data_IF_379914973230
#
_entry.id   IF_379914973230
#
_cell.length_a   1.000
_cell.length_b   1.000
_cell.length_c   1.000
_cell.angle_alpha   90.00
_cell.angle_beta   90.00
_cell.angle_gamma   90.00
#
_symmetry.space_group_name_H-M   'P 1'
#
loop_
_entity.id
_entity.type
_entity.pdbx_description
1 polymer ?
#
# COMPACT_ATOMS: atom_id res chain seq x y z
N UNK A 1 4.12 -8.22 -56.44
CA UNK A 1 5.00 -9.20 -55.50
C UNK A 1 4.57 -8.13 -54.20
N UNK A 2 3.75 -8.66 -53.47
CA UNK A 2 3.50 -8.03 -51.99
C UNK A 2 3.74 -9.06 -51.25
N UNK A 3 5.00 -8.92 -50.80
CA UNK A 3 5.66 -9.61 -49.77
C UNK A 3 5.33 -8.97 -48.37
N UNK A 4 4.46 -10.16 -47.74
CA UNK A 4 4.04 -10.56 -46.59
C UNK A 4 4.89 -9.76 -45.23
N UNK A 5 4.81 -8.79 -44.93
CA UNK A 5 5.77 -8.63 -43.23
C UNK A 5 5.10 -9.81 -42.44
N UNK A 6 6.14 -10.63 -41.93
CA UNK A 6 5.84 -11.52 -41.18
C UNK A 6 5.47 -10.59 -39.67
N UNK A 7 3.96 -10.95 -39.43
CA UNK A 7 4.03 -10.77 -37.85
C UNK A 7 4.77 -11.58 -36.90
N UNK A 8 5.49 -10.31 -36.46
CA UNK A 8 6.33 -10.98 -34.82
C UNK A 8 5.80 -10.98 -34.36
N UNK A 9 5.23 -12.41 -33.58
CA UNK A 9 4.58 -12.85 -32.20
C UNK A 9 5.80 -12.20 -31.25
N UNK A 10 5.62 -10.75 -30.65
CA UNK A 10 6.00 -9.98 -30.04
C UNK A 10 6.15 -11.10 -28.94
N UNK A 11 6.92 -12.51 -28.57
CA UNK A 11 6.99 -12.91 -27.50
C UNK A 11 7.31 -12.13 -26.44
N UNK A 12 6.31 -12.26 -25.42
CA UNK A 12 5.75 -11.68 -24.12
C UNK A 12 6.86 -12.22 -23.24
N UNK A 13 7.64 -11.44 -23.00
CA UNK A 13 8.41 -12.08 -21.61
C UNK A 13 7.46 -12.60 -20.43
N UNK A 14 8.42 -13.37 -20.20
CA UNK A 14 7.21 -14.00 -19.27
C UNK A 14 7.15 -13.58 -18.23
N UNK A 15 5.82 -13.86 -17.67
CA UNK A 15 5.45 -12.66 -16.99
C UNK A 15 5.29 -12.98 -15.47
N UNK A 16 5.85 -12.09 -14.62
CA UNK A 16 6.76 -12.56 -13.10
C UNK A 16 4.99 -13.22 -12.33
N UNK A 17 5.61 -14.50 -11.74
CA UNK A 17 4.50 -14.90 -10.96
C UNK A 17 5.63 -14.74 -9.30
N UNK A 18 4.84 -14.15 -8.67
CA UNK A 18 5.41 -14.23 -7.18
C UNK A 18 4.77 -14.40 -5.75
N UNK A 19 5.40 -14.86 -4.95
CA UNK A 19 4.38 -14.96 -3.55
C UNK A 19 5.69 -14.74 -2.94
N UNK A 20 5.33 -14.32 -1.29
CA UNK A 20 6.01 -14.28 -0.22
C UNK A 20 4.92 -14.28 0.51
N UNK A 21 5.28 -15.24 1.53
CA UNK A 21 4.31 -15.08 2.97
C UNK A 21 5.65 -15.28 3.89
N UNK A 22 5.07 -14.26 5.41
CA UNK A 22 5.84 -14.08 5.93
C UNK A 22 4.78 -13.75 7.93
N UNK A 23 5.54 -14.78 8.67
CA UNK A 23 5.04 -14.76 9.51
C UNK A 23 5.79 -14.40 10.98
N UNK A 24 5.16 -13.58 11.63
CA UNK A 24 6.04 -12.49 12.77
C UNK A 24 5.44 -13.56 14.23
N UNK A 25 6.35 -13.51 15.22
CA UNK A 25 5.91 -14.19 16.11
C UNK A 25 7.17 -13.29 17.55
N UNK A 26 5.56 -13.21 18.68
CA UNK A 26 6.53 -12.63 19.65
C UNK A 26 7.05 -14.32 20.53
N UNK A 27 8.57 -13.83 20.89
CA UNK A 27 9.31 -14.61 21.53
C UNK A 27 10.07 -13.81 22.96
N UNK A 28 9.08 -14.48 24.01
CA UNK A 28 10.08 -13.48 25.21
C UNK A 28 9.81 -11.84 24.68
N UNK A 29 10.98 -11.19 25.30
CA UNK A 29 10.81 -9.78 25.07
C UNK A 29 10.92 -9.16 23.49
N UNK A 30 10.93 -10.45 22.59
CA UNK A 30 11.42 -9.79 20.86
C UNK A 30 10.90 -10.55 20.35
N UNK A 31 10.09 -9.52 19.09
CA UNK A 31 9.62 -9.94 17.81
C UNK A 31 10.39 -10.71 17.03
N UNK A 32 10.17 -12.16 16.35
CA UNK A 32 10.85 -12.60 15.22
C UNK A 32 10.04 -12.87 13.91
N UNK A 33 10.98 -12.92 12.97
CA UNK A 33 10.57 -13.08 11.59
C UNK A 33 10.68 -14.89 11.57
N UNK A 34 9.48 -15.32 12.23
CA UNK A 34 9.28 -17.29 12.54
C UNK A 34 8.84 -17.72 10.80
N UNK A 35 8.71 -17.52 10.20
CA UNK A 35 8.27 -17.45 8.70
C UNK A 35 8.59 -17.28 7.46
N UNK A 36 9.57 -17.22 6.72
CA UNK A 36 9.88 -16.81 5.43
C UNK A 36 9.86 -17.76 4.05
N UNK A 37 8.79 -17.60 3.61
CA UNK A 37 8.57 -18.31 2.32
C UNK A 37 8.65 -17.51 0.93
N UNK A 38 9.04 -17.93 -0.07
CA UNK A 38 8.90 -17.28 -1.09
C UNK A 38 8.67 -18.08 -2.57
N UNK A 39 7.97 -17.65 -3.74
CA UNK A 39 8.42 -18.19 -4.97
C UNK A 39 8.53 -16.51 -5.95
N UNK A 40 8.79 -17.17 -6.67
CA UNK A 40 8.84 -15.86 -8.00
C UNK A 40 10.44 -15.04 -7.39
N UNK A 41 10.36 -13.58 -7.91
CA UNK A 41 11.18 -12.68 -7.55
C UNK A 41 11.16 -12.43 -6.61
N UNK A 42 10.35 -12.28 -5.49
CA UNK A 42 9.66 -11.75 -4.40
C UNK A 42 10.89 -12.10 -2.65
N UNK A 43 11.27 -11.65 -2.27
CA UNK A 43 12.31 -11.73 -1.24
C UNK A 43 12.23 -10.46 -0.05
N UNK A 44 12.38 -10.71 0.71
CA UNK A 44 12.94 -10.13 2.08
C UNK A 44 14.47 -10.26 2.38
N UNK A 45 15.02 -8.77 2.77
CA UNK A 45 16.52 -8.58 3.83
C UNK A 45 16.24 -9.37 5.06
N UNK A 46 17.47 -9.77 5.87
CA UNK A 46 18.02 -10.02 7.13
C UNK A 46 16.48 -9.14 7.54
N UNK A 47 15.86 -9.80 8.44
CA UNK A 47 15.54 -8.94 9.82
C UNK A 47 16.25 -8.13 10.56
N UNK A 48 15.94 -6.39 10.80
CA UNK A 48 16.91 -5.89 12.04
C UNK A 48 15.75 -5.23 13.11
N UNK A 49 16.03 -4.66 13.87
CA UNK A 49 15.73 -4.53 15.16
C UNK A 49 16.44 -2.99 15.55
N UNK A 50 16.29 -2.03 14.41
CA UNK A 50 16.74 -0.41 15.06
C UNK A 50 16.22 -0.09 16.01
N UNK A 51 14.65 -0.23 16.38
CA UNK A 51 14.18 0.32 17.56
C UNK A 51 14.31 -0.61 18.93
N UNK A 52 14.96 -1.69 18.82
CA UNK A 52 15.32 -2.92 19.88
C UNK A 52 14.39 -4.04 19.06
N UNK A 53 14.50 -5.00 20.37
CA UNK A 53 14.20 -6.63 20.05
C UNK A 53 12.73 -6.76 19.44
N UNK A 54 11.91 -5.76 20.44
CA UNK A 54 10.37 -5.43 20.30
C UNK A 54 9.58 -5.23 18.82
N UNK A 55 10.61 -4.61 17.94
CA UNK A 55 10.13 -4.47 16.49
C UNK A 55 10.96 -5.17 15.72
N UNK A 56 9.92 -6.06 14.70
CA UNK A 56 11.15 -6.76 13.71
C UNK A 56 10.53 -5.67 12.72
N UNK A 57 11.68 -5.35 12.22
CA UNK A 57 11.63 -4.73 10.74
C UNK A 57 12.25 -5.45 9.34
N UNK A 58 11.74 -4.82 8.44
CA UNK A 58 11.82 -5.87 7.47
C UNK A 58 11.52 -5.12 6.04
N UNK A 59 12.92 -5.59 5.28
CA UNK A 59 12.33 -4.81 3.93
C UNK A 59 12.07 -5.64 2.85
N UNK A 60 10.95 -5.28 2.15
CA UNK A 60 10.57 -6.44 0.83
C UNK A 60 10.96 -5.54 -0.34
N UNK A 61 11.47 -6.85 -1.28
CA UNK A 61 12.26 -6.86 -2.37
C UNK A 61 11.53 -7.31 -3.37
N UNK A 62 11.61 -6.34 -4.28
CA UNK A 62 11.04 -7.11 -5.48
C UNK A 62 12.51 -6.53 -6.44
N UNK A 63 13.22 -7.63 -6.70
CA UNK A 63 14.52 -7.58 -8.13
C UNK A 63 14.25 -6.99 -9.33
N UNK A 64 13.12 -7.50 -9.77
CA UNK A 64 12.82 -6.71 -11.04
C UNK A 64 12.59 -5.35 -11.01
N UNK A 65 12.67 -4.61 -11.41
CA UNK A 65 12.97 -3.04 -11.48
C UNK A 65 11.51 -1.99 -11.31
N UNK A 66 10.72 -2.71 -11.58
CA UNK A 66 9.51 -3.09 -11.54
C UNK A 66 8.21 -4.00 -11.78
N UNK A 67 7.08 -3.63 -12.26
CA UNK A 67 5.78 -4.62 -12.51
C UNK A 67 5.31 -4.78 -13.54
N UNK A 68 5.16 -5.20 -14.50
CA UNK A 68 5.21 -5.22 -16.12
C UNK A 68 3.68 -6.14 -16.57
N UNK A 69 3.32 -5.70 -17.36
CA UNK A 69 1.64 -5.88 -17.63
C UNK A 69 1.57 -7.29 -17.52
N UNK A 70 1.05 -8.12 -16.98
CA UNK A 70 0.89 -9.70 -16.82
C UNK A 70 1.69 -10.32 -15.32
N UNK A 71 2.13 -9.45 -15.17
CA UNK A 71 3.35 -9.69 -13.40
C UNK A 71 1.68 -9.75 -12.21
N UNK A 72 1.79 -10.94 -11.59
CA UNK A 72 1.10 -11.19 -10.69
C UNK A 72 1.84 -11.73 -9.18
N UNK A 73 1.91 -10.31 -8.78
CA UNK A 73 2.48 -10.48 -6.98
C UNK A 73 1.53 -10.48 -5.54
N UNK A 74 2.07 -11.60 -5.17
CA UNK A 74 1.08 -11.89 -4.16
C UNK A 74 2.19 -11.70 -2.62
N UNK A 75 1.76 -10.88 -1.76
CA UNK A 75 2.71 -10.63 -0.96
C UNK A 75 1.32 -10.98 0.50
N UNK A 76 1.96 -12.30 1.35
CA UNK A 76 1.04 -12.81 2.96
C UNK A 76 1.96 -12.54 3.82
N UNK A 77 1.10 -11.72 4.55
CA UNK A 77 1.93 -11.41 6.45
C UNK A 77 0.94 -11.62 7.21
N UNK A 78 1.55 -12.43 7.98
CA UNK A 78 0.86 -12.58 10.08
C UNK A 78 1.90 -12.02 10.29
N UNK A 79 0.80 -11.57 11.55
CA UNK A 79 1.14 -11.17 12.60
C UNK A 79 0.44 -11.90 13.84
N UNK A 80 0.98 -12.44 14.63
CA UNK A 80 0.94 -13.41 15.53
C UNK A 80 0.86 -12.26 16.92
N UNK A 81 -0.38 -13.11 17.77
CA UNK A 81 -0.60 -12.30 18.82
C UNK A 81 0.66 -11.39 19.98
N UNK A 82 0.58 -10.06 20.62
CA UNK A 82 1.70 -9.51 20.90
C UNK A 82 3.15 -9.01 19.75
N UNK A 83 3.34 -9.64 18.69
CA UNK A 83 4.07 -9.52 17.89
C UNK A 83 4.29 -8.03 17.58
N UNK A 84 5.29 -7.28 16.79
CA UNK A 84 5.60 -6.07 16.36
C UNK A 84 6.34 -5.97 15.40
N UNK A 85 5.95 -5.82 13.97
CA UNK A 85 6.27 -6.09 12.65
C UNK A 85 6.36 -4.39 11.78
N UNK A 86 7.38 -4.01 11.10
CA UNK A 86 7.66 -2.58 10.63
C UNK A 86 7.93 -3.52 8.79
N UNK A 87 7.07 -3.19 8.19
CA UNK A 87 7.68 -3.63 6.72
C UNK A 87 7.62 -2.17 5.43
N UNK A 88 8.93 -2.62 5.25
CA UNK A 88 8.81 -1.36 4.03
C UNK A 88 9.45 -1.82 2.73
N UNK A 89 9.84 -0.59 1.58
CA UNK A 89 10.23 -0.87 0.64
C UNK A 89 11.38 -0.62 -0.02
N UNK A 90 12.48 -0.92 -0.10
CA UNK A 90 13.56 0.09 -0.64
C UNK A 90 13.96 1.24 -1.27
N UNK A 91 12.98 1.47 -2.13
CA UNK A 91 12.68 2.29 -3.26
C UNK A 91 11.39 2.15 -3.78
N UNK A 92 10.87 3.22 -4.59
CA UNK A 92 9.74 3.40 -5.22
C UNK A 92 9.17 1.86 -6.04
N UNK A 93 8.15 1.34 -5.68
CA UNK A 93 7.55 0.35 -6.57
C UNK A 93 6.87 0.87 -8.25
N UNK A 94 7.96 0.64 -9.27
CA UNK A 94 7.38 0.88 -10.59
C UNK A 94 6.52 0.21 -11.33
N UNK A 95 5.18 0.57 -11.85
CA UNK A 95 4.13 0.02 -12.80
C UNK A 95 4.42 0.61 -13.90
N UNK A 96 5.14 -0.20 -14.97
CA UNK A 96 5.23 -0.30 -16.08
C UNK A 96 4.04 -0.08 -17.39
N UNK A 97 4.64 0.43 -18.89
CA UNK A 97 3.49 0.27 -19.81
C UNK A 97 3.10 -1.58 -20.25
N UNK A 98 2.02 -1.54 -20.33
CA UNK A 98 1.11 -2.74 -20.71
C UNK A 98 0.65 -2.81 -21.65
N UNK A 99 1.13 -3.78 -22.55
CA UNK A 99 0.54 -3.86 -24.33
C UNK A 99 -0.76 -4.68 -23.98
N UNK A 100 -1.92 -4.84 -22.92
CA UNK A 100 -3.10 -5.43 -22.71
C UNK A 100 -3.25 -6.20 -21.47
N UNK A 101 -2.47 -7.02 -21.09
CA UNK A 101 -2.61 -7.76 -19.82
C UNK A 101 -2.21 -6.45 -18.14
N UNK A 102 -3.31 -6.75 -16.91
CA UNK A 102 -3.19 -6.80 -16.23
C UNK A 102 -2.26 -6.82 -15.51
N UNK A 103 -1.10 -5.83 -14.94
CA UNK A 103 -0.38 -6.18 -13.78
C UNK A 103 -0.56 -6.40 -12.71
N UNK A 104 -1.01 -7.37 -11.39
CA UNK A 104 -1.30 -6.91 -10.36
C UNK A 104 -0.72 -7.59 -9.42
N UNK A 105 -0.88 -6.59 -7.80
CA UNK A 105 -0.47 -6.81 -6.82
C UNK A 105 -1.67 -6.92 -5.51
N UNK A 106 -1.25 -8.47 -4.98
CA UNK A 106 -2.22 -8.29 -4.35
C UNK A 106 -1.56 -8.52 -2.53
N UNK A 107 -1.80 -7.49 -1.51
CA UNK A 107 -1.27 -7.71 -0.24
C UNK A 107 -2.73 -8.56 0.96
N UNK A 108 -2.22 -9.23 1.53
CA UNK A 108 -3.10 -10.32 2.29
C UNK A 108 -2.57 -10.44 3.92
N UNK A 109 -2.61 -9.54 4.95
CA UNK A 109 -2.46 -9.28 5.96
C UNK A 109 -3.63 -9.69 7.12
N UNK A 110 -3.12 -10.82 8.08
CA UNK A 110 -3.33 -10.99 9.39
C UNK A 110 -3.18 -10.54 11.10
N UNK A 111 -3.64 -9.57 11.36
CA UNK A 111 -2.99 -9.22 12.78
C UNK A 111 -3.76 -9.80 14.08
N UNK A 112 -3.17 -10.05 14.69
CA UNK A 112 -3.66 -10.73 15.94
C UNK A 112 -3.91 -10.01 17.14
N UNK A 113 -4.01 -10.40 18.06
CA UNK A 113 -4.44 -9.90 19.36
C UNK A 113 -3.49 -8.82 19.45
N UNK A 114 -3.47 -7.97 20.71
CA UNK A 114 -2.34 -7.27 20.71
C UNK A 114 -1.31 -6.81 19.39
N UNK A 115 -1.45 -7.12 18.38
CA UNK A 115 -0.41 -7.05 18.09
C UNK A 115 -0.33 -5.76 16.79
N UNK A 116 0.67 -5.90 16.47
CA UNK A 116 0.90 -4.16 15.41
C UNK A 116 1.84 -4.89 14.07
N UNK A 117 1.05 -4.26 13.21
CA UNK A 117 1.91 -4.07 11.82
C UNK A 117 2.07 -2.62 11.00
N UNK A 118 2.64 -2.58 11.10
CA UNK A 118 3.09 -1.28 10.20
C UNK A 118 3.38 -1.55 8.72
N UNK A 119 2.93 -0.97 8.01
CA UNK A 119 3.17 -1.33 6.06
C UNK A 119 3.34 -0.02 5.86
N UNK A 120 4.59 0.75 5.44
CA UNK A 120 5.18 2.00 5.16
C UNK A 120 5.77 1.76 3.77
N UNK A 121 5.35 1.06 2.68
CA UNK A 121 6.68 1.31 1.59
C UNK A 121 6.66 2.23 0.90
N UNK A 122 7.97 3.19 0.06
CA UNK A 122 8.09 3.79 -0.54
C UNK A 122 6.63 4.10 -1.76
N UNK A 123 6.61 4.72 -2.61
CA UNK A 123 5.60 5.26 -3.30
C UNK A 123 5.70 4.83 -4.57
N UNK A 124 4.18 4.11 -5.37
CA UNK A 124 4.25 3.61 -6.20
C UNK A 124 3.90 4.67 -7.75
N UNK A 125 4.75 4.64 -8.72
CA UNK A 125 5.24 5.17 -9.53
C UNK A 125 4.56 4.63 -11.13
N UNK A 126 3.67 4.58 -11.19
CA UNK A 126 2.52 4.10 -12.17
C UNK A 126 3.08 4.91 -13.43
N UNK A 127 3.70 4.52 -14.50
CA UNK A 127 3.85 5.03 -15.61
C UNK A 127 2.74 4.83 -16.68
N UNK A 128 2.36 6.16 -17.96
CA UNK A 128 1.93 5.77 -18.95
C UNK A 128 1.59 4.49 -19.92
N UNK A 129 0.63 4.70 -19.74
CA UNK A 129 -0.17 2.76 -20.64
C UNK A 129 0.27 2.03 -19.74
N UNK A 130 0.18 2.65 -18.53
CA UNK A 130 -0.07 1.35 -17.49
C UNK A 130 -1.15 0.52 -17.07
N UNK A 131 -1.16 -0.66 -17.03
CA UNK A 131 -2.95 -1.57 -16.46
C UNK A 131 -2.13 -1.89 -15.03
N UNK A 132 -2.75 -1.54 -14.01
CA UNK A 132 -2.52 -1.30 -12.67
C UNK A 132 -3.48 -2.17 -11.63
N UNK A 133 -3.40 -3.24 -11.08
CA UNK A 133 -4.28 -3.66 -9.79
C UNK A 133 -3.97 -3.88 -9.00
N UNK A 134 -4.33 -3.16 -8.14
CA UNK A 134 -3.33 -2.80 -6.42
C UNK A 134 -4.53 -3.14 -5.56
N UNK A 135 -4.79 -4.34 -4.51
CA UNK A 135 -5.42 -4.94 -3.75
C UNK A 135 -4.52 -5.29 -2.66
N UNK A 136 -5.53 -4.37 -1.52
CA UNK A 136 -5.29 -4.90 0.45
C UNK A 136 -6.37 -5.57 0.85
N UNK A 137 -6.53 -6.37 1.35
CA UNK A 137 -7.17 -7.04 2.31
C UNK A 137 -6.13 -7.09 3.60
N UNK A 138 -7.16 -6.73 4.64
CA UNK A 138 -6.05 -6.29 6.22
C UNK A 138 -7.35 -6.81 7.08
N UNK A 139 -7.20 -8.13 7.80
CA UNK A 139 -8.03 -9.19 8.82
C UNK A 139 -7.36 -8.34 9.90
N UNK A 140 -7.84 -7.95 11.09
CA UNK A 140 -7.47 -7.24 12.37
C UNK A 140 -8.10 -8.18 13.80
N UNK A 141 -7.72 -8.42 14.48
CA UNK A 141 -8.25 -8.74 15.61
C UNK A 141 -8.63 -7.57 16.40
N UNK A 142 -9.99 -8.09 17.47
CA UNK A 142 -10.18 -7.13 18.42
C UNK A 142 -9.08 -5.86 18.63
N UNK A 143 -8.63 -6.42 19.40
CA UNK A 143 -7.24 -5.35 19.57
C UNK A 143 -6.11 -5.16 19.19
N UNK A 144 -6.22 -5.74 17.87
CA UNK A 144 -4.96 -5.44 16.80
C UNK A 144 -4.93 -4.41 16.55
N UNK A 145 -3.57 -3.49 16.13
CA UNK A 145 -3.11 -2.02 15.70
C UNK A 145 -2.89 -2.24 14.11
N UNK A 146 -2.93 -1.65 13.25
CA UNK A 146 -2.40 -1.64 11.99
C UNK A 146 -1.74 0.08 11.61
N UNK A 147 -0.85 0.35 10.83
CA UNK A 147 -0.67 1.61 10.15
C UNK A 147 -0.43 1.13 8.91
N UNK A 148 -1.11 1.60 7.57
CA UNK A 148 -0.85 1.24 6.44
C UNK A 148 -0.08 2.76 5.75
N UNK A 149 0.35 2.75 4.75
CA UNK A 149 0.39 3.78 3.78
C UNK A 149 0.78 2.83 2.31
N UNK A 150 -0.09 4.00 1.21
CA UNK A 150 0.20 3.56 -0.09
C UNK A 150 0.30 5.03 -0.75
N UNK A 151 1.30 5.40 -1.57
CA UNK A 151 1.39 6.73 -2.37
C UNK A 151 1.77 6.54 -3.80
N UNK A 152 0.62 7.15 -4.63
CA UNK A 152 0.11 7.12 -6.22
C UNK A 152 0.73 8.16 -6.64
N UNK A 153 1.79 7.72 -7.89
CA UNK A 153 2.54 8.76 -8.93
C UNK A 153 2.40 8.48 -9.66
N UNK A 154 1.40 9.20 -10.41
CA UNK A 154 0.82 9.34 -12.01
C UNK A 154 1.77 9.27 -12.98
N UNK A 155 2.47 9.34 -13.82
CA UNK A 155 3.07 9.20 -14.48
C UNK A 155 4.53 9.64 -13.87
N UNK A 156 6.00 9.55 -14.55
CA UNK A 156 6.96 10.09 -14.76
C UNK A 156 7.30 11.46 -14.65
N UNK A 157 6.74 12.23 -13.78
CA UNK A 157 6.93 13.68 -13.70
C UNK A 157 8.02 14.53 -13.95
N UNK A 158 9.27 13.79 -13.33
CA UNK A 158 10.46 14.60 -13.31
C UNK A 158 10.87 14.82 -14.70
N UNK A 159 10.37 13.12 -15.86
CA UNK A 159 10.71 13.03 -16.98
C UNK A 159 9.66 13.68 -17.78
N UNK A 160 9.37 14.48 -17.24
CA UNK A 160 7.74 15.26 -18.31
C UNK A 160 6.48 13.98 -18.99
N UNK A 161 6.88 12.87 -18.34
CA UNK A 161 5.67 12.22 -18.64
C UNK A 161 4.79 11.91 -17.68
N UNK A 162 3.53 12.22 -18.05
CA UNK A 162 1.79 12.26 -17.72
C UNK A 162 1.54 11.07 -18.03
N UNK A 163 0.28 10.54 -16.98
CA UNK A 163 -0.45 9.69 -17.34
C UNK A 163 -1.35 9.62 -18.16
N UNK A 164 -1.58 9.75 -19.40
CA UNK A 164 -2.58 9.95 -20.38
C UNK A 164 -3.41 8.51 -21.26
N UNK A 165 -2.49 7.35 -20.93
CA UNK A 165 -3.30 6.35 -21.09
C UNK A 165 -3.00 5.32 -20.07
N UNK A 166 -3.78 4.13 -20.29
CA UNK A 166 -3.82 3.45 -19.22
C UNK A 166 -4.96 3.20 -18.25
N UNK A 167 -5.10 2.43 -17.29
CA UNK A 167 -5.65 2.32 -16.40
C UNK A 167 -5.09 1.86 -14.98
N UNK A 168 -5.77 1.77 -13.80
CA UNK A 168 -5.40 1.71 -12.44
C UNK A 168 -6.63 1.45 -11.35
N UNK A 169 -6.72 0.24 -11.07
CA UNK A 169 -7.71 -0.26 -10.51
C UNK A 169 -6.93 -0.25 -8.44
N UNK A 170 -7.67 0.00 -7.83
CA UNK A 170 -7.52 0.47 -6.27
C UNK A 170 -8.60 -0.44 -5.53
N UNK A 171 -8.34 -1.43 -4.75
CA UNK A 171 -8.82 -2.51 -3.76
C UNK A 171 -8.70 -2.39 -2.57
N UNK A 172 -8.98 -1.32 -1.38
CA UNK A 172 -8.30 -1.55 -0.13
C UNK A 172 -9.86 -2.19 0.92
N UNK A 173 -9.48 -3.46 1.60
CA UNK A 173 -10.46 -3.93 2.55
C UNK A 173 -9.86 -4.38 4.32
N UNK A 174 -10.25 -3.28 4.97
CA UNK A 174 -10.00 -3.25 6.12
C UNK A 174 -11.09 -3.77 7.05
N UNK A 175 -10.98 -5.24 7.63
CA UNK A 175 -11.68 -5.89 8.48
C UNK A 175 -11.60 -6.10 10.06
N UNK A 176 -12.23 -5.70 11.07
CA UNK A 176 -11.79 -6.01 12.40
C UNK A 176 -13.06 -6.58 12.96
N UNK A 177 -12.80 -8.26 13.82
CA UNK A 177 -13.42 -9.34 14.17
C UNK A 177 -14.10 -9.43 12.96
N UNK A 178 -13.95 -9.89 11.60
CA UNK A 178 -15.20 -10.08 10.93
C UNK A 178 -15.72 -8.78 9.90
N UNK A 179 -15.89 -7.87 10.56
CA UNK A 179 -16.70 -6.48 10.46
C UNK A 179 -16.14 -5.71 9.31
N UNK A 180 -16.35 -5.33 8.32
CA UNK A 180 -15.27 -3.93 7.60
C UNK A 180 -15.61 -2.86 8.04
N UNK A 181 -14.54 -2.27 8.31
CA UNK A 181 -14.18 -0.76 9.46
C UNK A 181 -13.69 -0.05 8.23
N UNK A 182 -13.18 -0.32 6.94
CA UNK A 182 -12.59 0.44 5.86
C UNK A 182 -13.04 -0.73 4.61
N UNK A 183 -13.70 0.23 3.50
CA UNK A 183 -14.00 -0.20 2.14
C UNK A 183 -13.34 0.99 1.35
N UNK A 184 -11.99 1.04 0.34
CA UNK A 184 -11.75 1.95 -0.41
C UNK A 184 -12.15 0.91 -2.01
N UNK A 185 -12.89 1.15 -3.09
CA UNK A 185 -12.44 1.12 -4.59
C UNK A 185 -12.85 2.22 -5.36
N UNK A 186 -11.36 2.30 -6.22
CA UNK A 186 -11.02 2.95 -7.45
C UNK A 186 -10.83 2.67 -8.29
N UNK A 187 -11.27 3.33 -9.65
CA UNK A 187 -10.84 3.32 -10.73
C UNK A 187 -10.34 4.53 -11.42
N UNK A 188 -9.07 4.68 -11.95
CA UNK A 188 -8.58 5.98 -12.91
C UNK A 188 -8.34 5.48 -14.22
N UNK A 189 -8.79 5.93 -15.00
CA UNK A 189 -8.69 6.06 -16.34
C UNK A 189 -7.82 7.49 -16.91
N UNK A 190 -6.94 7.33 -17.87
CA UNK A 190 -5.81 8.21 -17.81
C UNK A 190 -6.45 8.98 -18.78
N UNK A 191 -7.42 8.92 -19.32
CA UNK A 191 -8.51 10.32 -19.95
C UNK A 191 -9.29 11.07 -18.89
N UNK A 192 -9.14 11.28 -17.67
CA UNK A 192 -9.23 11.73 -16.40
C UNK A 192 -10.91 11.87 -16.23
N UNK A 193 -11.48 10.35 -16.51
CA UNK A 193 -12.62 9.91 -16.12
C UNK A 193 -12.29 9.57 -14.97
N UNK A 194 -12.12 9.70 -13.75
CA UNK A 194 -12.75 9.08 -12.30
C UNK A 194 -14.07 7.95 -12.56
N UNK A 195 -13.98 7.15 -13.21
CA UNK A 195 -14.66 6.05 -12.93
C UNK A 195 -14.86 5.44 -10.96
N UNK A 196 -15.80 6.50 -10.80
CA UNK A 196 -16.45 6.30 -9.78
C UNK A 196 -15.39 5.59 -8.07
N UNK A 197 -14.83 7.34 -7.54
CA UNK A 197 -14.23 6.26 -6.19
C UNK A 197 -15.42 6.34 -5.26
N UNK A 198 -15.47 5.39 -4.70
CA UNK A 198 -16.05 4.81 -3.76
C UNK A 198 -15.41 4.44 -2.60
N UNK A 199 -15.10 5.32 -1.77
CA UNK A 199 -15.00 5.23 0.02
C UNK A 199 -15.89 5.12 0.90
N UNK A 200 -15.65 4.09 1.32
CA UNK A 200 -17.15 3.99 2.99
C UNK A 200 -16.26 3.57 4.11
N UNK A 201 -16.03 4.72 4.51
CA UNK A 201 -15.86 4.62 6.05
C UNK A 201 -17.09 4.10 6.56
N UNK A 202 -17.11 2.13 6.82
CA UNK A 202 -18.45 1.73 7.64
C UNK A 202 -19.05 2.83 8.80
N UNK A 203 -19.89 3.85 8.12
CA UNK A 203 -20.58 4.78 9.27
C UNK A 203 -21.28 3.34 10.88
N UNK A 204 -20.85 3.93 12.03
CA UNK A 204 -22.01 2.92 13.17
C UNK A 204 -23.04 2.17 12.62
N UNK A 205 -22.79 1.09 12.98
CA UNK A 205 -24.08 0.53 13.07
C UNK A 205 -24.90 0.76 14.36
N UNK A 206 -25.97 1.17 14.23
CA UNK A 206 -26.62 1.50 15.98
C UNK A 206 -26.98 0.07 16.54
N UNK A 207 -26.11 0.09 17.78
CA UNK A 207 -26.75 -1.30 18.83
C UNK A 207 -25.20 -1.67 19.09
N UNK A 208 -24.82 -1.21 20.40
CA UNK A 208 -23.52 -1.69 21.36
C UNK A 208 -23.11 -0.73 22.01
N UNK A 209 -22.48 -0.74 23.34
CA UNK A 209 -22.07 0.21 24.25
C UNK A 209 -20.80 0.65 23.73
N UNK A 210 -20.16 1.94 23.83
CA UNK A 210 -19.01 2.78 23.40
C UNK A 210 -17.93 2.06 23.61
N UNK A 211 -17.22 1.85 23.44
CA UNK A 211 -15.71 1.30 23.13
C UNK A 211 -15.40 2.20 21.77
N UNK A 212 -14.26 3.49 21.97
CA UNK A 212 -14.08 4.54 20.77
C UNK A 212 -13.16 4.08 20.11
N UNK A 213 -14.04 3.48 18.74
CA UNK A 213 -13.05 3.01 17.60
C UNK A 213 -12.91 3.89 16.66
N UNK A 214 -11.46 4.66 16.66
CA UNK A 214 -11.63 6.22 15.93
C UNK A 214 -10.22 5.49 14.44
N UNK A 215 -11.14 5.06 13.37
CA UNK A 215 -10.12 5.17 12.05
C UNK A 215 -10.10 6.28 11.71
N UNK A 216 -8.84 6.85 11.65
CA UNK A 216 -8.60 8.35 11.02
C UNK A 216 -7.70 8.22 9.78
N UNK A 217 -8.11 8.83 8.95
CA UNK A 217 -8.23 9.02 7.67
C UNK A 217 -7.17 10.14 7.17
N UNK A 218 -5.93 10.18 6.67
CA UNK A 218 -5.41 11.37 6.35
C UNK A 218 -5.63 11.37 4.96
N UNK A 219 -6.41 11.96 4.65
CA UNK A 219 -6.12 12.63 2.72
C UNK A 219 -5.20 13.35 2.60
N UNK A 220 -3.95 13.51 2.14
CA UNK A 220 -3.33 14.48 1.46
C UNK A 220 -3.47 14.57 -0.09
N UNK A 221 -4.39 15.81 -0.95
CA UNK A 221 -3.55 16.12 -1.68
C UNK A 221 -2.71 17.54 -1.23
N UNK A 222 -1.97 16.98 -1.91
CA UNK A 222 -0.36 18.29 -1.71
C UNK A 222 -0.99 19.15 -2.62
N UNK A 223 -2.11 19.94 -2.74
CA UNK A 223 -2.27 21.58 -3.86
C UNK A 223 -1.08 22.90 -2.63
N UNK A 224 -0.08 22.70 -3.11
CA UNK A 224 0.32 24.06 -2.53
C UNK A 224 -0.35 25.54 -3.86
N UNK A 225 -1.54 26.26 -2.79
CA UNK A 225 -2.18 27.27 -3.73
C UNK A 225 -2.50 28.19 -2.24
N UNK A 226 -1.78 29.23 -2.29
CA UNK A 226 -1.94 30.20 -1.25
C UNK A 226 -3.45 31.14 -1.06
N UNK A 227 -3.92 31.12 -0.48
CA UNK A 227 -5.08 31.72 0.11
C UNK A 227 -6.58 31.27 -0.58
N UNK A 228 -7.22 31.06 0.05
CA UNK A 228 -8.55 31.21 -0.26
C UNK A 228 -9.55 29.77 -0.03
N UNK A 229 -11.08 30.05 0.09
CA UNK A 229 -11.63 29.12 0.50
C UNK A 229 -12.00 27.63 -0.51
N UNK A 230 -12.21 26.59 0.30
CA UNK A 230 -12.69 25.66 -0.67
C UNK A 230 -13.81 25.45 -1.16
N UNK A 231 -14.14 25.74 -2.87
CA UNK A 231 -15.06 25.36 -3.77
C UNK A 231 -14.81 24.10 -4.72
N UNK A 232 -15.24 23.06 -5.29
CA UNK A 232 -15.23 22.34 -6.00
C UNK A 232 -14.44 22.08 -7.42
N UNK A 233 -13.66 21.49 -7.14
CA UNK A 233 -13.04 20.55 -8.50
C UNK A 233 -11.38 21.47 -8.83
N UNK A 234 -10.55 20.48 -9.27
CA UNK A 234 -9.10 20.99 -9.79
C UNK A 234 -9.07 19.66 -11.00
N UNK A 235 -8.74 20.15 -12.10
CA UNK A 235 -8.19 19.76 -12.96
C UNK A 235 -6.81 20.25 -13.07
N UNK A 236 -5.68 19.49 -12.95
CA UNK A 236 -4.45 20.10 -13.34
C UNK A 236 -3.51 20.54 -12.01
N UNK A 237 -2.28 19.24 -12.15
CA UNK A 237 -1.17 19.68 -11.57
C UNK A 237 -0.61 19.56 -10.24
N UNK A 238 0.03 18.14 -9.70
CA UNK A 238 0.45 18.08 -8.65
C UNK A 238 0.05 17.01 -7.82
N UNK A 239 -0.87 16.36 -8.54
CA UNK A 239 -1.20 15.08 -7.98
C UNK A 239 -0.68 13.53 -7.26
N UNK A 240 -0.02 13.77 -6.29
CA UNK A 240 0.54 12.61 -5.38
C UNK A 240 -0.54 11.97 -4.64
N UNK A 241 -1.41 11.02 -4.56
CA UNK A 241 -2.39 10.66 -3.74
C UNK A 241 -1.74 9.98 -2.98
N UNK A 242 -1.64 10.39 -1.53
CA UNK A 242 -1.08 9.62 -0.47
C UNK A 242 -2.46 9.35 0.18
N UNK A 243 -2.67 7.76 0.91
CA UNK A 243 -3.50 7.57 1.44
C UNK A 243 -2.92 6.64 2.29
N UNK A 244 -2.79 7.06 3.77
CA UNK A 244 -2.81 7.06 5.10
C UNK A 244 -3.48 6.32 6.20
N UNK A 245 -3.21 5.30 6.40
CA UNK A 245 -4.68 4.79 7.43
C UNK A 245 -3.91 4.39 8.83
N UNK A 246 -4.49 4.75 9.93
CA UNK A 246 -4.63 4.17 11.11
C UNK A 246 -5.57 3.54 11.50
N UNK A 247 -5.91 2.41 12.20
CA UNK A 247 -6.36 1.61 12.75
C UNK A 247 -6.13 1.02 14.17
N UNK A 248 -6.33 1.80 15.37
CA UNK A 248 -5.79 1.71 16.39
C UNK A 248 -7.09 0.99 17.50
N UNK A 249 -6.77 0.03 18.14
CA UNK A 249 -7.55 0.16 19.42
C UNK A 249 -7.45 0.63 20.59
N UNK A 250 -8.65 1.15 20.82
CA UNK A 250 -8.79 2.25 22.07
C UNK A 250 -7.67 1.86 23.37
N UNK A 251 -7.37 2.30 23.72
CA UNK A 251 -6.59 2.05 25.23
C UNK A 251 -5.60 2.96 26.11
N UNK A 252 -5.65 3.25 27.07
CA UNK A 252 -5.67 4.50 28.27
C UNK A 252 -4.12 4.51 27.50
N UNK A 253 -3.00 3.56 27.43
CA UNK A 253 -1.82 4.00 26.82
C UNK A 253 -1.63 5.06 25.13
N UNK A 254 -2.86 5.29 24.61
CA UNK A 254 -2.61 6.11 23.47
C UNK A 254 -2.30 7.57 23.77
N UNK A 255 -2.21 7.99 24.80
CA UNK A 255 -1.45 9.48 25.14
C UNK A 255 0.29 9.37 24.90
N UNK A 256 0.79 8.39 24.76
CA UNK A 256 1.89 8.71 24.64
C UNK A 256 2.71 8.65 23.83
N UNK A 257 1.67 8.25 22.46
CA UNK A 257 2.55 8.16 21.10
C UNK A 257 2.02 9.26 20.04
N UNK A 258 2.58 10.55 20.71
CA UNK A 258 2.13 11.34 19.60
C UNK A 258 3.72 11.63 19.16
N UNK A 259 4.78 11.06 19.22
CA UNK A 259 5.87 10.24 18.67
C UNK A 259 5.78 9.86 17.64
N UNK A 260 4.80 9.18 16.84
CA UNK A 260 4.39 8.67 15.89
C UNK A 260 4.64 9.82 14.41
N UNK A 261 3.52 10.61 15.04
CA UNK A 261 3.60 12.02 14.05
C UNK A 261 4.77 12.89 13.75
N UNK A 262 5.82 12.91 15.29
CA UNK A 262 7.46 13.23 14.40
C UNK A 262 8.32 12.36 13.84
N UNK A 263 7.86 11.16 14.11
CA UNK A 263 8.15 9.86 12.80
C UNK A 263 8.14 9.94 11.74
N UNK A 264 6.90 10.27 11.54
CA UNK A 264 5.93 11.09 9.98
C UNK A 264 6.47 12.04 9.44
N UNK A 265 6.77 13.13 10.42
CA UNK A 265 7.10 14.79 10.00
C UNK A 265 8.29 14.41 9.86
N UNK A 266 9.84 13.55 10.45
CA UNK A 266 11.05 13.65 10.47
C UNK A 266 11.32 12.94 8.65
N UNK A 267 10.27 11.60 8.27
CA UNK A 267 10.37 10.86 6.68
C UNK A 267 9.70 12.43 5.95
N UNK A 268 9.12 13.24 6.16
CA UNK A 268 8.40 14.15 5.51
C UNK A 268 9.53 15.63 5.14
N UNK A 269 10.64 15.89 5.85
CA UNK A 269 11.22 16.93 5.81
C UNK A 269 12.90 16.22 5.18
N UNK A 270 12.96 14.84 5.03
CA UNK A 270 14.47 14.18 4.86
C UNK A 270 14.15 13.57 3.31
N UNK A 271 12.98 13.97 2.81
CA UNK A 271 12.94 13.01 1.47
C UNK A 271 12.27 14.34 0.25
N UNK A 272 12.41 15.23 0.16
CA UNK A 272 12.32 16.34 -1.23
C UNK A 272 13.08 17.87 -1.09
N UNK A 273 14.24 17.13 -0.68
CA UNK A 273 15.48 17.68 -0.96
C UNK A 273 16.19 16.99 -2.58
#
# INVERSE_FOLDING_TARGET
>A
MNLAVPSLDLNVAPAWQARLALDFQRRDAATILARREHFGPLRVQKALYPEGEGVCHVIVLHPPSGIAGGDDLHIGVKVDAGAHALLTTPGAGKWYRSAGPWAKQRLDFAVGADATLEWLPQENIVFDAARADMQSRIELDAAARFIGMDVLCLGRRASGETFAHGALQLDTRVQRGGQPIWLERGRLDAAGRRAAHRTRIARRLPGGAAAGKRCAVWHYAAARSAGGALSGACVGSRAALVFCFVAAAASRADRARRADAAHLEHLRQTRWN
#
